data_IF_270981013925
#
_entry.id   IF_270981013925
#
_cell.length_a   1.000
_cell.length_b   1.000
_cell.length_c   1.000
_cell.angle_alpha   90.00
_cell.angle_beta   90.00
_cell.angle_gamma   90.00
#
_symmetry.space_group_name_H-M   'P 1'
#
loop_
_entity.id
_entity.type
_entity.pdbx_description
1 polymer ?
#
# COMPACT_ATOMS: atom_id res chain seq x y z
N UNK A 1 -26.88 2.59 -59.09
CA UNK A 1 -27.92 2.66 -57.12
C UNK A 1 -27.72 1.20 -56.63
N UNK A 2 -27.34 1.20 -55.39
CA UNK A 2 -26.61 0.04 -54.45
C UNK A 2 -25.35 -0.32 -55.03
N UNK A 3 -24.28 0.18 -54.84
CA UNK A 3 -23.16 1.03 -54.21
C UNK A 3 -22.57 -0.01 -53.38
N UNK A 4 -21.36 -0.07 -53.19
CA UNK A 4 -20.56 -0.56 -52.11
C UNK A 4 -21.11 -1.12 -51.03
N UNK A 5 -19.93 -2.43 -51.06
CA UNK A 5 -20.39 -3.58 -49.81
C UNK A 5 -18.87 -4.47 -49.74
N UNK A 6 -17.67 -4.11 -49.89
CA UNK A 6 -16.54 -4.71 -50.39
C UNK A 6 -15.46 -3.72 -49.74
N UNK A 7 -15.81 -3.20 -48.92
CA UNK A 7 -14.01 -2.67 -48.49
C UNK A 7 -14.18 -2.87 -47.28
N UNK A 8 -12.67 -3.44 -46.88
CA UNK A 8 -12.77 -4.33 -45.39
C UNK A 8 -12.37 -2.51 -44.75
N UNK A 9 -13.72 -3.12 -43.71
CA UNK A 9 -13.90 -2.01 -42.86
C UNK A 9 -12.68 -1.85 -41.52
N UNK A 10 -11.87 -0.87 -41.79
CA UNK A 10 -10.43 -0.78 -40.94
C UNK A 10 -11.56 -0.15 -39.49
N UNK A 11 -11.52 -1.54 -38.71
CA UNK A 11 -11.66 -1.09 -37.08
C UNK A 11 -10.62 -0.89 -36.76
N UNK A 12 -9.56 0.25 -37.17
CA UNK A 12 -9.39 0.45 -35.77
C UNK A 12 -9.73 1.02 -34.56
N UNK A 13 -9.99 -0.12 -34.08
CA UNK A 13 -10.20 0.00 -32.25
C UNK A 13 -8.64 0.43 -31.97
N UNK A 14 -8.73 1.94 -31.72
CA UNK A 14 -7.96 1.88 -30.40
C UNK A 14 -8.77 1.40 -29.70
N UNK A 15 -8.24 0.34 -29.06
CA UNK A 15 -7.78 -0.18 -27.46
C UNK A 15 -7.63 1.08 -26.78
N UNK A 16 -8.01 2.16 -25.77
CA UNK A 16 -8.24 2.96 -25.00
C UNK A 16 -7.32 2.23 -24.19
N UNK A 17 -6.18 2.37 -24.79
CA UNK A 17 -4.89 2.12 -23.61
C UNK A 17 -4.64 3.38 -22.23
N UNK A 18 -5.72 3.16 -21.14
CA UNK A 18 -5.71 3.35 -20.21
C UNK A 18 -5.00 3.08 -19.31
N UNK A 19 -3.35 2.89 -20.21
CA UNK A 19 -2.11 3.31 -19.13
C UNK A 19 -2.57 4.69 -19.20
N UNK A 20 -3.19 5.09 -18.06
CA UNK A 20 -2.94 6.38 -17.12
C UNK A 20 -1.51 6.62 -17.07
N UNK A 21 -0.62 6.98 -16.93
CA UNK A 21 0.88 7.07 -16.99
C UNK A 21 0.21 6.82 -15.45
N UNK A 22 0.96 5.48 -14.76
CA UNK A 22 0.49 5.54 -13.21
C UNK A 22 1.72 6.42 -12.51
N UNK A 23 3.08 6.01 -13.27
CA UNK A 23 4.06 7.07 -12.47
C UNK A 23 3.61 8.49 -12.47
N UNK A 24 2.33 9.13 -13.13
CA UNK A 24 1.80 10.58 -13.52
C UNK A 24 1.26 11.00 -11.74
N UNK A 25 0.67 10.02 -11.06
CA UNK A 25 -0.30 9.91 -10.40
C UNK A 25 0.85 10.77 -9.22
N UNK A 26 2.04 10.20 -8.70
CA UNK A 26 2.61 11.06 -8.19
C UNK A 26 3.92 12.06 -8.42
N UNK A 27 4.15 11.89 -9.49
CA UNK A 27 5.02 12.53 -10.39
C UNK A 27 5.79 14.37 -10.21
N UNK A 28 4.67 14.82 -9.89
CA UNK A 28 4.87 15.71 -9.23
C UNK A 28 4.74 16.22 -7.64
N UNK A 29 4.65 15.47 -7.29
CA UNK A 29 4.45 15.25 -5.78
C UNK A 29 5.64 15.32 -4.78
N UNK A 30 5.07 16.09 -3.80
CA UNK A 30 6.38 16.50 -2.58
C UNK A 30 5.27 16.35 -1.38
N UNK A 31 5.99 15.10 -0.44
CA UNK A 31 5.70 14.89 0.90
C UNK A 31 5.55 13.75 1.31
N UNK A 32 4.32 13.56 1.96
CA UNK A 32 5.12 11.87 2.46
C UNK A 32 3.55 10.61 1.58
N UNK A 33 3.93 9.36 1.28
CA UNK A 33 3.53 8.68 0.94
C UNK A 33 3.23 7.30 1.96
N UNK A 34 2.27 6.69 1.64
CA UNK A 34 2.35 5.52 2.88
C UNK A 34 1.50 4.47 2.41
N UNK A 35 1.78 2.99 2.50
CA UNK A 35 1.43 1.72 1.44
C UNK A 35 2.83 0.55 1.83
N UNK A 36 2.64 -0.22 1.13
CA UNK A 36 3.34 -1.39 1.43
C UNK A 36 4.16 -1.65 -0.26
N UNK A 37 5.08 -1.91 0.26
CA UNK A 37 6.55 -1.95 -0.99
C UNK A 37 6.03 -3.51 -1.35
N UNK A 38 5.82 -3.72 -2.50
CA UNK A 38 5.91 -5.19 -2.68
C UNK A 38 6.66 -5.79 -3.34
N UNK A 39 7.88 -4.56 -4.14
CA UNK A 39 9.07 -5.23 -5.00
C UNK A 39 9.37 -4.30 -5.13
N UNK A 40 11.12 -4.57 -5.38
CA UNK A 40 12.30 -3.54 -5.92
C UNK A 40 12.30 -4.28 -7.28
N UNK A 41 13.11 -2.99 -8.33
CA UNK A 41 13.61 -3.42 -9.55
C UNK A 41 14.90 -2.40 -10.17
N UNK A 42 16.05 -2.66 -10.66
CA UNK A 42 17.00 -2.24 -10.98
C UNK A 42 16.30 -1.42 -12.53
N UNK A 43 16.27 -0.26 -12.97
CA UNK A 43 15.79 0.33 -14.27
C UNK A 43 17.02 1.42 -14.13
N UNK A 44 16.78 1.50 -15.84
CA UNK A 44 17.80 2.86 -16.31
C UNK A 44 17.54 4.00 -16.43
N UNK A 45 17.91 4.94 -15.90
CA UNK A 45 17.56 5.77 -15.98
C UNK A 45 17.66 6.93 -17.23
N UNK A 46 17.35 8.04 -17.75
CA UNK A 46 17.53 8.85 -18.63
C UNK A 46 18.77 8.90 -19.63
N UNK A 47 19.95 9.10 -18.36
CA UNK A 47 20.90 9.11 -18.86
C UNK A 47 22.20 7.87 -18.64
N UNK A 48 20.74 6.55 -18.61
CA UNK A 48 21.80 5.25 -18.80
C UNK A 48 22.47 4.53 -17.52
N UNK A 49 22.19 5.38 -16.29
CA UNK A 49 22.66 5.33 -15.24
C UNK A 49 21.39 4.10 -14.36
N UNK A 50 22.15 3.08 -13.83
CA UNK A 50 21.25 1.92 -13.44
C UNK A 50 20.44 2.53 -11.72
N UNK A 51 19.42 3.04 -11.65
CA UNK A 51 18.50 3.24 -10.19
C UNK A 51 17.75 2.09 -9.50
N UNK A 52 17.20 2.06 -8.67
CA UNK A 52 16.42 1.69 -7.88
C UNK A 52 14.20 2.30 -8.45
N UNK A 53 13.90 0.97 -8.67
CA UNK A 53 12.49 1.64 -8.84
C UNK A 53 11.47 0.48 -7.32
N UNK A 54 10.66 1.26 -6.96
CA UNK A 54 9.71 0.65 -5.93
C UNK A 54 8.11 0.59 -6.45
N UNK A 55 7.82 -1.14 -6.63
CA UNK A 55 6.86 -1.33 -6.87
C UNK A 55 6.45 -1.53 -5.39
N UNK A 56 5.01 0.02 -5.90
CA UNK A 56 4.30 0.57 -4.18
C UNK A 56 3.09 0.47 -4.69
N UNK A 57 2.01 -0.23 -3.32
CA UNK A 57 0.84 -0.39 -3.58
C UNK A 57 0.69 1.22 -2.55
N UNK A 58 -0.28 1.69 -3.14
CA UNK A 58 -0.86 2.98 -2.12
C UNK A 58 -2.59 2.91 -2.67
N UNK A 59 -3.34 2.82 -1.34
CA UNK A 59 -4.85 3.27 -1.67
C UNK A 59 -5.07 1.83 -2.58
N UNK A 60 -5.28 2.19 -3.39
CA UNK A 60 -6.35 1.04 -4.72
C UNK A 60 -4.94 0.74 -5.91
N UNK A 61 -3.85 1.36 -5.82
CA UNK A 61 -3.01 1.60 -7.12
C UNK A 61 -1.98 0.92 -6.84
N UNK A 62 -1.13 0.03 -7.65
CA UNK A 62 0.43 -0.37 -7.27
C UNK A 62 0.67 0.93 -8.42
N UNK A 63 1.92 1.36 -7.94
CA UNK A 63 2.88 2.43 -8.95
C UNK A 63 4.20 2.09 -9.09
N UNK A 64 5.02 2.59 -9.97
CA UNK A 64 6.42 2.22 -10.30
C UNK A 64 6.99 3.87 -10.04
N UNK A 65 7.82 3.68 -8.73
CA UNK A 65 8.15 5.06 -7.95
C UNK A 65 9.93 5.10 -8.15
N UNK A 66 9.76 6.10 -8.57
CA UNK A 66 11.75 5.75 -8.64
C UNK A 66 12.36 6.79 -7.13
N UNK A 67 13.67 6.14 -7.05
CA UNK A 67 14.48 6.88 -6.49
C UNK A 67 15.38 7.12 -6.96
N UNK A 68 15.72 7.17 -7.92
CA UNK A 68 16.80 8.11 -8.93
C UNK A 68 18.54 7.95 -7.95
N UNK A 69 18.57 6.87 -7.28
CA UNK A 69 19.34 6.44 -6.43
C UNK A 69 19.86 7.36 -5.26
N UNK A 70 19.16 8.05 -4.51
CA UNK A 70 18.55 9.02 -3.35
C UNK A 70 18.84 8.24 -2.57
N UNK A 71 18.12 6.94 -2.40
CA UNK A 71 18.39 6.07 -1.33
C UNK A 71 18.66 4.88 -1.60
N UNK A 72 19.13 4.30 -0.14
CA UNK A 72 19.59 2.51 -0.02
C UNK A 72 18.51 1.74 -0.29
N UNK A 73 17.63 0.99 -1.12
CA UNK A 73 16.77 0.36 -0.99
C UNK A 73 16.74 -1.18 -0.29
N UNK A 74 15.54 -1.48 0.55
CA UNK A 74 15.44 -2.63 1.52
C UNK A 74 15.89 -3.96 0.42
N UNK A 75 16.70 -5.09 0.94
CA UNK A 75 16.71 -5.98 -0.24
C UNK A 75 15.43 -6.94 -0.31
N UNK A 76 15.36 -7.90 -1.13
CA UNK A 76 13.81 -8.99 -1.09
C UNK A 76 13.51 -9.30 -0.22
N UNK A 77 14.51 -10.00 0.69
CA UNK A 77 14.04 -10.73 2.56
C UNK A 77 13.89 -9.63 2.95
N UNK A 78 14.44 -8.45 2.97
CA UNK A 78 13.85 -7.32 4.37
C UNK A 78 12.46 -7.31 3.78
N UNK A 79 12.69 -6.90 2.55
CA UNK A 79 10.67 -6.38 2.12
C UNK A 79 10.04 -7.68 2.64
N UNK A 80 10.34 -9.12 1.90
CA UNK A 80 9.28 -10.43 2.47
C UNK A 80 9.14 -10.22 4.40
N UNK A 81 10.26 -9.97 5.07
CA UNK A 81 10.00 -9.39 6.40
C UNK A 81 9.12 -8.79 6.64
N UNK A 82 9.09 -7.49 5.66
CA UNK A 82 7.91 -6.54 6.06
C UNK A 82 6.62 -7.29 5.59
N UNK A 83 6.22 -7.64 4.76
CA UNK A 83 5.36 -7.80 3.97
C UNK A 83 4.53 -9.26 5.00
N UNK A 84 5.38 -10.03 5.97
CA UNK A 84 5.17 -11.23 6.82
C UNK A 84 4.93 -10.25 8.05
N UNK A 85 5.41 -9.47 8.63
CA UNK A 85 4.79 -8.61 9.38
C UNK A 85 3.91 -7.66 9.43
N UNK A 86 3.25 -7.13 8.39
CA UNK A 86 2.41 -6.20 8.06
C UNK A 86 2.76 -5.16 8.13
N UNK A 87 3.67 -4.63 7.90
CA UNK A 87 4.60 -3.48 7.88
C UNK A 87 4.08 -2.50 7.11
N UNK A 88 3.84 -1.45 7.05
CA UNK A 88 3.78 -0.10 6.31
C UNK A 88 4.96 0.76 6.34
N UNK A 89 4.85 0.98 4.77
CA UNK A 89 6.38 1.94 4.66
C UNK A 89 5.86 3.06 4.17
N UNK A 90 6.41 4.24 4.63
CA UNK A 90 6.23 5.06 4.37
C UNK A 90 7.45 6.48 3.72
N UNK A 91 7.12 6.66 2.13
CA UNK A 91 7.96 7.42 1.92
C UNK A 91 8.12 8.85 1.54
N UNK A 92 9.23 9.73 1.66
CA UNK A 92 9.40 11.16 1.42
C UNK A 92 9.48 10.71 -0.09
N UNK A 93 8.99 11.82 -0.37
CA UNK A 93 9.09 12.27 -2.09
C UNK A 93 8.93 13.62 -2.15
N UNK A 94 10.04 14.15 -3.10
CA UNK A 94 10.02 15.58 -3.26
C UNK A 94 9.96 15.40 -5.06
N UNK A 95 8.94 15.60 -5.74
CA UNK A 95 8.98 15.82 -7.42
C UNK A 95 8.53 14.49 -7.92
N UNK A 96 8.12 13.69 -7.25
CA UNK A 96 7.75 12.17 -8.01
C UNK A 96 9.09 11.25 -7.35
N UNK A 97 9.85 11.94 -6.56
CA UNK A 97 10.97 10.91 -6.62
C UNK A 97 11.05 10.86 -5.17
N UNK A 98 11.30 9.23 -4.86
CA UNK A 98 11.76 8.98 -3.25
C UNK A 98 13.31 9.23 -3.09
N UNK A 99 13.04 10.34 -1.69
CA UNK A 99 14.39 11.04 -1.26
C UNK A 99 14.93 10.26 0.42
N UNK A 100 13.65 9.72 0.75
CA UNK A 100 13.49 8.73 1.98
C UNK A 100 12.41 7.42 2.43
N UNK A 101 12.58 6.66 3.31
CA UNK A 101 11.96 6.16 3.62
C UNK A 101 11.93 5.47 4.75
N UNK A 102 10.87 4.76 5.51
CA UNK A 102 11.08 4.39 6.74
C UNK A 102 9.85 3.80 6.79
N UNK A 103 9.49 2.46 7.86
CA UNK A 103 8.93 1.45 7.80
C UNK A 103 7.91 1.35 9.61
N UNK A 104 6.84 1.23 9.97
CA UNK A 104 5.88 0.94 10.91
C UNK A 104 6.84 0.12 12.03
N UNK A 105 7.19 -0.83 12.08
CA UNK A 105 8.72 -1.74 12.92
C UNK A 105 9.25 -0.52 13.59
N UNK A 106 10.02 0.68 13.14
CA UNK A 106 10.79 1.83 13.51
C UNK A 106 9.69 3.01 13.90
N UNK A 107 8.60 3.37 13.61
CA UNK A 107 7.98 4.66 13.81
C UNK A 107 8.00 5.21 12.75
N UNK A 108 8.94 4.80 11.25
CA UNK A 108 9.14 5.33 10.43
C UNK A 108 10.58 6.70 10.59
N UNK A 109 11.20 5.73 11.50
CA UNK A 109 12.77 6.77 11.91
C UNK A 109 13.89 7.37 10.71
N UNK A 110 13.61 6.52 10.00
CA UNK A 110 14.13 7.12 8.39
C UNK A 110 13.46 8.16 7.99
N UNK A 111 12.77 8.98 8.02
CA UNK A 111 12.08 9.88 7.76
C UNK A 111 12.73 11.31 8.39
N UNK A 112 13.09 12.71 7.91
CA UNK A 112 13.67 13.55 8.15
C UNK A 112 12.72 14.18 9.07
N UNK A 113 11.32 13.83 10.13
CA UNK A 113 10.79 14.21 11.02
C UNK A 113 9.53 13.04 11.36
N UNK A 114 9.61 12.81 13.19
CA UNK A 114 8.68 12.36 13.39
C UNK A 114 7.36 11.78 12.43
N UNK A 115 6.78 10.94 12.40
CA UNK A 115 5.75 10.65 11.96
C UNK A 115 4.56 11.15 13.08
N UNK A 116 4.00 12.48 13.15
CA UNK A 116 3.05 13.15 13.62
C UNK A 116 1.93 12.56 13.27
N UNK A 117 1.18 12.08 14.28
CA UNK A 117 -0.09 11.29 14.62
C UNK A 117 0.20 9.82 13.65
N UNK A 118 1.15 9.20 14.05
CA UNK A 118 0.89 8.02 13.59
C UNK A 118 1.23 6.75 14.81
N UNK A 119 0.23 5.58 14.60
CA UNK A 119 -0.02 5.27 15.72
C UNK A 119 -0.82 3.59 14.97
N UNK A 120 0.11 2.72 15.45
CA UNK A 120 -0.07 0.99 15.40
C UNK A 120 -1.14 0.27 16.20
N UNK A 121 -2.45 0.54 16.23
CA UNK A 121 -3.16 0.18 17.22
C UNK A 121 -3.09 -1.72 17.75
N UNK A 122 -2.31 -2.36 16.74
CA UNK A 122 -2.34 -3.59 17.17
C UNK A 122 -0.72 -4.38 17.37
N UNK A 123 0.13 -2.88 17.59
CA UNK A 123 1.41 -2.79 18.56
C UNK A 123 1.84 -4.34 19.19
N UNK A 124 1.37 -3.76 20.56
CA UNK A 124 1.12 -5.02 21.88
C UNK A 124 1.20 -6.60 21.15
N UNK A 125 0.57 -6.95 20.01
CA UNK A 125 0.14 -8.51 19.80
C UNK A 125 0.81 -9.04 18.37
N UNK A 126 1.33 -7.42 17.54
CA UNK A 126 1.66 -7.80 16.13
C UNK A 126 0.19 -8.02 15.13
N UNK A 127 -0.55 -8.80 15.27
CA UNK A 127 -1.99 -8.85 14.91
C UNK A 127 -2.96 -9.19 15.70
N UNK A 128 -4.39 -8.29 15.08
CA UNK A 128 -5.42 -8.10 16.34
C UNK A 128 -6.65 -9.95 15.64
N UNK A 129 -6.83 -10.46 16.37
CA UNK A 129 -7.78 -11.33 15.38
C UNK A 129 -9.23 -10.67 15.57
N UNK A 130 -9.56 -10.90 14.51
CA UNK A 130 -10.88 -10.22 13.96
C UNK A 130 -12.18 -11.02 15.00
N UNK A 131 -13.08 -10.39 16.02
CA UNK A 131 -14.31 -11.27 16.56
C UNK A 131 -15.67 -10.63 15.18
N UNK A 132 -15.73 -9.50 15.13
CA UNK A 132 -17.14 -9.10 14.63
C UNK A 132 -16.63 -7.85 13.65
N UNK A 133 -17.61 -7.44 12.77
CA UNK A 133 -16.92 -6.43 11.72
C UNK A 133 -18.76 -5.86 11.13
N UNK A 134 -18.63 -4.49 12.23
CA UNK A 134 -20.21 -3.56 11.74
C UNK A 134 -20.15 -2.00 11.55
N UNK A 135 -20.07 -2.03 10.14
CA UNK A 135 -20.46 -0.59 9.67
C UNK A 135 -19.11 0.24 9.72
N UNK A 136 -18.10 -0.32 9.01
CA UNK A 136 -16.55 0.13 9.29
C UNK A 136 -16.52 0.06 11.12
N UNK A 137 -16.80 -0.83 12.11
CA UNK A 137 -16.16 -1.06 13.34
C UNK A 137 -15.45 -2.32 13.18
N UNK A 138 -14.19 -2.20 13.84
CA UNK A 138 -13.72 -3.63 13.64
C UNK A 138 -13.64 -4.03 15.05
N UNK A 139 -14.31 -5.28 15.41
CA UNK A 139 -13.66 -5.48 16.86
C UNK A 139 -13.10 -6.65 16.62
N UNK A 140 -11.69 -6.52 17.62
CA UNK A 140 -10.93 -7.31 17.90
C UNK A 140 -10.96 -8.76 19.20
N UNK A 141 -10.39 -9.55 19.05
CA UNK A 141 -10.28 -10.57 20.80
C UNK A 141 -9.19 -10.52 21.40
N UNK A 142 -9.31 -10.01 22.48
CA UNK A 142 -8.05 -9.65 23.32
C UNK A 142 -7.98 -11.40 24.29
N UNK A 143 -6.95 -11.39 24.91
CA UNK A 143 -6.22 -12.09 25.70
C UNK A 143 -7.58 -12.54 27.08
N UNK A 144 -8.04 -13.29 27.41
CA UNK A 144 -8.99 -13.17 28.59
C UNK A 144 -10.26 -13.29 28.13
N UNK A 145 -10.58 -12.84 26.73
CA UNK A 145 -12.36 -12.82 26.47
C UNK A 145 -12.43 -11.48 26.44
N UNK A 146 -11.53 -9.81 26.45
CA UNK A 146 -11.77 -9.03 26.58
C UNK A 146 -12.29 -8.88 25.12
N UNK A 147 -12.56 -7.28 24.29
CA UNK A 147 -12.39 -6.80 23.06
C UNK A 147 -12.01 -5.37 23.20
N UNK A 148 -11.15 -5.04 22.01
CA UNK A 148 -11.05 -3.90 21.62
C UNK A 148 -11.84 -3.43 20.26
N UNK A 149 -12.39 -2.28 20.21
CA UNK A 149 -12.96 -1.73 18.98
C UNK A 149 -12.26 -0.61 18.41
N UNK A 150 -12.42 -0.45 17.52
CA UNK A 150 -11.79 0.48 16.57
C UNK A 150 -12.47 1.10 15.33
N UNK A 151 -13.28 2.25 15.32
CA UNK A 151 -13.39 2.73 14.09
C UNK A 151 -12.62 2.97 13.03
N UNK A 152 -13.23 2.61 11.82
CA UNK A 152 -12.36 3.00 10.81
C UNK A 152 -12.49 3.66 10.00
N UNK A 153 -12.41 4.52 9.10
CA UNK A 153 -12.23 5.54 8.17
C UNK A 153 -13.04 5.13 7.15
N UNK A 154 -14.39 5.66 6.31
CA UNK A 154 -15.19 5.00 5.11
C UNK A 154 -14.06 4.74 3.76
N UNK A 155 -13.22 5.16 3.74
CA UNK A 155 -12.30 5.63 2.33
C UNK A 155 -10.93 5.05 3.25
N UNK A 156 -10.80 4.42 3.95
CA UNK A 156 -9.65 3.79 5.02
C UNK A 156 -8.96 3.07 3.30
N UNK A 157 -7.37 3.28 3.71
CA UNK A 157 -6.73 1.64 2.70
C UNK A 157 -6.99 0.76 3.38
N UNK A 158 -6.99 -0.97 2.60
CA UNK A 158 -7.75 -1.91 3.07
C UNK A 158 -6.69 -2.68 2.25
N UNK A 159 -5.88 -3.44 2.42
CA UNK A 159 -4.92 -4.19 1.97
C UNK A 159 -5.34 -5.61 2.39
N UNK A 160 -5.20 -6.69 1.27
CA UNK A 160 -5.13 -8.12 1.59
C UNK A 160 -3.78 -8.80 1.43
N UNK A 161 -3.51 -9.63 2.32
CA UNK A 161 -2.45 -10.41 2.35
C UNK A 161 -2.65 -11.40 1.02
N UNK A 162 -1.88 -11.96 -0.14
CA UNK A 162 -1.74 -12.73 -1.16
C UNK A 162 -0.73 -13.60 -0.38
N UNK A 163 -1.33 -14.63 -0.03
CA UNK A 163 -0.52 -16.13 0.48
C UNK A 163 -0.41 -16.99 -0.32
N UNK A 164 0.74 -17.57 -0.81
CA UNK A 164 1.16 -18.75 -1.48
C UNK A 164 2.27 -19.47 -0.68
N UNK A 165 1.94 -20.84 -0.71
CA UNK A 165 2.65 -21.75 -0.43
C UNK A 165 2.70 -21.32 1.26
N UNK A 166 1.83 -20.71 1.66
CA UNK A 166 1.30 -20.40 3.12
C UNK A 166 1.88 -19.46 3.87
N UNK A 167 3.20 -18.63 2.65
CA UNK A 167 3.62 -17.56 3.42
C UNK A 167 3.16 -16.22 2.10
N UNK A 168 3.11 -15.00 3.43
CA UNK A 168 2.67 -13.89 2.30
C UNK A 168 3.60 -13.05 1.33
N UNK A 169 3.25 -13.45 0.27
CA UNK A 169 3.97 -12.80 -1.22
C UNK A 169 4.09 -11.70 -1.37
N UNK A 170 3.01 -11.04 -1.20
CA UNK A 170 2.21 -9.82 -1.08
C UNK A 170 1.08 -9.18 -0.57
N UNK A 171 0.06 -8.02 -1.09
CA UNK A 171 -0.74 -7.23 -1.14
C UNK A 171 -1.80 -6.81 -1.79
N UNK A 172 -2.44 -6.83 -1.89
CA UNK A 172 -3.59 -6.62 -3.01
C UNK A 172 -5.04 -5.40 -2.20
N UNK A 173 -4.78 -4.40 -3.23
CA UNK A 173 -5.94 -3.39 -2.89
C UNK A 173 -7.83 -4.31 -1.90
N UNK A 174 -7.94 -4.49 -1.47
CA UNK A 174 -9.50 -4.91 -0.55
C UNK A 174 -10.17 -4.12 -0.10
N UNK A 175 -11.47 -4.45 0.54
CA UNK A 175 -12.85 -3.33 1.12
C UNK A 175 -12.63 -4.12 2.36
N UNK A 176 -13.72 -3.32 3.17
CA UNK A 176 -14.06 -3.81 4.43
C UNK A 176 -14.85 -4.92 4.63
N UNK A 177 -15.49 -5.42 3.39
CA UNK A 177 -16.53 -6.73 3.15
C UNK A 177 -14.89 -7.95 3.91
N UNK A 178 -13.61 -7.77 3.33
CA UNK A 178 -12.91 -8.60 3.15
C UNK A 178 -12.07 -9.06 4.61
N UNK A 179 -12.60 -8.18 5.51
CA UNK A 179 -12.15 -8.32 6.93
C UNK A 179 -13.46 -8.95 7.54
N UNK A 180 -13.24 -10.03 7.84
CA UNK A 180 -14.29 -11.04 8.40
C UNK A 180 -13.43 -11.62 9.83
N UNK A 181 -15.04 -12.31 10.84
CA UNK A 181 -14.58 -13.21 11.85
C UNK A 181 -13.48 -14.07 11.50
N UNK A 182 -12.68 -14.32 12.81
CA UNK A 182 -11.25 -15.20 12.84
C UNK A 182 -10.16 -14.76 11.59
N UNK A 183 -10.35 -13.51 10.92
CA UNK A 183 -9.36 -13.10 10.14
C UNK A 183 -8.49 -12.38 11.21
N UNK A 184 -6.59 -12.31 10.83
CA UNK A 184 -5.92 -11.51 11.17
C UNK A 184 -5.94 -9.85 10.60
N UNK A 185 -5.91 -8.79 11.40
CA UNK A 185 -5.78 -7.44 11.12
C UNK A 185 -4.13 -6.94 11.51
N UNK A 186 -4.02 -5.89 11.10
CA UNK A 186 -3.10 -5.07 11.36
C UNK A 186 -3.75 -3.44 10.79
N UNK A 187 -3.62 -2.67 12.20
CA UNK A 187 -4.69 -1.10 12.33
C UNK A 187 -4.41 -0.33 12.71
N UNK A 188 -3.83 1.11 11.59
CA UNK A 188 -3.20 2.07 11.54
C UNK A 188 -4.11 3.06 11.26
N UNK A 189 -3.33 4.46 12.03
CA UNK A 189 -3.20 5.70 11.67
C UNK A 189 -2.10 6.10 11.10
N UNK A 190 -2.33 6.95 10.30
CA UNK A 190 -1.21 7.30 9.79
C UNK A 190 -0.53 9.21 9.74
N UNK A 191 -2.23 9.63 9.40
CA UNK A 191 -2.01 11.39 9.68
C UNK A 191 -2.32 11.63 11.00
N UNK A 192 -3.08 11.17 11.91
CA UNK A 192 -3.55 11.25 12.82
C UNK A 192 -4.58 12.57 13.00
N UNK A 193 -5.03 12.89 11.97
CA UNK A 193 -6.04 13.93 11.91
C UNK A 193 -7.24 13.78 12.53
N UNK A 194 -8.05 12.19 12.97
CA UNK A 194 -8.21 11.62 13.71
C UNK A 194 -8.24 10.65 14.91
N UNK A 195 -7.88 11.01 15.68
CA UNK A 195 -7.04 10.51 16.99
C UNK A 195 -8.15 9.39 17.50
N UNK A 196 -7.51 7.91 16.96
CA UNK A 196 -8.23 6.70 17.83
C UNK A 196 -8.89 6.01 16.53
N UNK A 197 -8.93 6.73 15.24
CA UNK A 197 -9.47 6.26 13.97
C UNK A 197 -8.41 5.61 13.46
N UNK A 198 -8.30 4.14 12.68
CA UNK A 198 -7.93 3.44 11.55
C UNK A 198 -8.31 3.96 10.28
N UNK A 199 -6.86 4.33 9.29
CA UNK A 199 -6.83 4.59 7.98
C UNK A 199 -6.88 3.77 7.20
N UNK A 200 -5.30 3.16 7.66
CA UNK A 200 -4.98 1.85 7.03
C UNK A 200 -5.42 0.49 8.14
N UNK A 201 -5.88 -0.45 7.07
CA UNK A 201 -5.73 -1.96 7.87
C UNK A 201 -5.09 -2.88 6.49
N UNK A 202 -4.30 -3.88 7.17
CA UNK A 202 -3.85 -5.20 6.90
C UNK A 202 -5.01 -6.46 6.94
N UNK A 203 -4.91 -6.81 6.40
CA UNK A 203 -5.57 -8.52 6.41
C UNK A 203 -4.91 -9.69 5.93
N UNK A 204 -4.94 -10.73 6.72
CA UNK A 204 -4.58 -12.29 6.76
C UNK A 204 -5.66 -12.90 7.16
#
# INVERSE_FOLDING_TARGET
>A
DITEANKPDGATDPEEDSSEDLAGYLADYSGRAYGILLNTAKVLNEKGDGVDEYEFLIGDKTLYIQTNGKVITDSIPTIDGHLTAGDLYALQMSNGVVTRFGTSDNNFSGLSSPALGFEDFTAGSGWGQVNDVTNYVIETKLAYGGRNVFSVLEDASIYVAVVEGGAITGYEPGTIRDIKADKWVRLYSVTGDDPGVVEVVLVK
#
